data_IF_698333030383
#
_entry.id   IF_698333030383
#
_cell.length_a   1.000
_cell.length_b   1.000
_cell.length_c   1.000
_cell.angle_alpha   90.00
_cell.angle_beta   90.00
_cell.angle_gamma   90.00
#
_symmetry.space_group_name_H-M   'P 1'
#
loop_
_entity.id
_entity.type
_entity.pdbx_description
1 polymer ?
#
# COMPACT_ATOMS: atom_id res chain seq x y z
N UNK A 1 14.85 -1.07 -12.85
CA UNK A 1 15.91 0.29 -12.15
C UNK A 1 15.34 0.69 -10.63
N UNK A 2 16.38 -0.11 -9.55
CA UNK A 2 15.70 0.25 -8.05
C UNK A 2 15.97 1.90 -7.61
N UNK A 3 15.79 2.71 -7.36
CA UNK A 3 15.73 4.28 -6.86
C UNK A 3 15.20 4.38 -5.60
N UNK A 4 15.68 5.17 -5.03
CA UNK A 4 14.67 5.62 -3.32
C UNK A 4 15.38 7.38 -3.05
N UNK A 5 14.41 7.71 -2.47
CA UNK A 5 14.51 9.37 -2.05
C UNK A 5 15.21 8.88 -0.35
N UNK A 6 16.01 9.77 -0.23
CA UNK A 6 16.76 9.47 0.99
C UNK A 6 17.58 11.38 1.37
N UNK A 7 17.84 11.27 2.72
CA UNK A 7 18.17 12.52 3.45
C UNK A 7 19.68 11.83 3.76
N UNK A 8 20.92 12.81 2.98
CA UNK A 8 22.11 12.75 3.67
C UNK A 8 22.86 14.05 4.17
N UNK A 9 23.38 14.32 4.98
CA UNK A 9 23.63 15.98 5.31
C UNK A 9 22.82 16.81 5.88
N UNK A 10 21.69 16.68 5.67
CA UNK A 10 20.50 18.02 5.56
C UNK A 10 20.02 18.03 4.22
N UNK A 11 20.42 17.28 3.08
CA UNK A 11 19.68 17.60 1.42
C UNK A 11 19.08 16.21 1.45
N UNK A 12 17.81 16.45 0.36
CA UNK A 12 17.07 15.51 0.55
C UNK A 12 17.72 15.11 -1.19
N UNK A 13 17.85 14.06 -1.76
CA UNK A 13 18.76 13.30 -2.86
C UNK A 13 17.80 12.41 -2.97
N UNK A 14 17.65 12.04 -4.49
CA UNK A 14 17.37 10.51 -5.24
C UNK A 14 18.66 9.94 -5.55
N UNK A 15 18.10 8.57 -5.68
CA UNK A 15 18.99 7.72 -5.73
C UNK A 15 19.63 5.96 -6.05
N UNK A 16 20.10 5.99 -7.03
CA UNK A 16 20.29 4.43 -7.62
C UNK A 16 20.40 3.11 -6.61
N UNK A 17 19.65 2.41 -6.33
CA UNK A 17 19.81 1.47 -5.12
C UNK A 17 21.06 0.07 -5.29
N UNK A 18 22.32 0.01 -5.19
CA UNK A 18 23.20 -0.75 -5.39
C UNK A 18 23.52 -1.55 -4.21
N UNK A 19 23.05 -2.79 -3.88
CA UNK A 19 23.26 -3.93 -2.84
C UNK A 19 23.12 -2.70 -1.35
N UNK A 20 24.37 -2.05 -1.04
CA UNK A 20 24.31 -1.95 0.33
C UNK A 20 24.37 -0.27 -0.22
N UNK A 21 24.61 0.46 -0.94
CA UNK A 21 24.91 1.58 -1.19
C UNK A 21 23.85 2.13 -1.91
N UNK A 22 23.81 3.91 -2.28
CA UNK A 22 23.02 4.51 -3.08
C UNK A 22 23.68 5.34 -3.90
N UNK A 23 23.70 5.31 -5.11
CA UNK A 23 24.36 6.35 -6.17
C UNK A 23 23.57 7.64 -6.28
N UNK A 24 23.89 8.76 -5.61
CA UNK A 24 23.08 10.01 -6.14
C UNK A 24 22.63 10.27 -7.66
N UNK A 25 21.31 10.42 -7.71
CA UNK A 25 21.24 11.04 -9.49
C UNK A 25 20.22 12.12 -9.66
N UNK A 26 20.44 13.02 -10.22
CA UNK A 26 19.39 14.43 -10.81
C UNK A 26 18.11 13.80 -10.89
N UNK A 27 17.22 14.80 -9.60
CA UNK A 27 15.98 14.89 -10.04
C UNK A 27 15.04 15.43 -8.27
N UNK A 28 14.21 16.08 -8.83
CA UNK A 28 13.42 16.30 -7.09
C UNK A 28 11.78 15.49 -7.07
N UNK A 29 11.51 14.90 -8.05
CA UNK A 29 10.25 14.36 -7.96
C UNK A 29 10.14 12.95 -8.73
N UNK A 30 9.20 12.18 -8.34
CA UNK A 30 9.55 10.65 -8.75
C UNK A 30 8.93 11.00 -10.06
N UNK A 31 7.81 11.82 -10.47
CA UNK A 31 8.27 12.04 -12.32
C UNK A 31 9.00 12.31 -12.69
N UNK A 32 10.28 12.70 -12.50
CA UNK A 32 11.37 12.98 -13.25
C UNK A 32 11.80 11.46 -13.62
N UNK A 33 11.87 10.39 -12.90
CA UNK A 33 12.11 9.15 -13.44
C UNK A 33 11.18 8.42 -13.94
N UNK A 34 9.76 8.90 -14.07
CA UNK A 34 8.95 7.57 -15.09
C UNK A 34 8.78 7.47 -16.25
N UNK A 35 9.80 8.37 -16.76
CA UNK A 35 9.67 8.09 -18.62
C UNK A 35 11.56 7.40 -19.15
N UNK A 36 11.90 7.43 -17.87
CA UNK A 36 13.62 7.10 -18.19
C UNK A 36 13.17 6.11 -19.36
N UNK A 37 12.68 5.19 -19.42
CA UNK A 37 12.85 3.90 -20.46
C UNK A 37 13.96 3.06 -20.54
N UNK A 38 14.61 3.08 -19.87
CA UNK A 38 15.76 2.00 -19.45
C UNK A 38 17.01 3.23 -20.21
N UNK A 39 16.70 4.57 -20.31
CA UNK A 39 17.96 5.72 -20.30
C UNK A 39 18.56 5.35 -18.18
N UNK A 40 19.86 6.01 -18.59
CA UNK A 40 20.12 5.92 -16.63
C UNK A 40 20.08 7.40 -16.60
N UNK A 41 19.76 7.82 -15.63
CA UNK A 41 19.72 9.06 -15.05
C UNK A 41 20.99 9.73 -14.70
N UNK A 42 21.29 11.04 -14.63
CA UNK A 42 22.35 11.88 -14.52
C UNK A 42 22.89 11.20 -12.96
N UNK A 43 24.29 11.14 -13.29
CA UNK A 43 24.59 10.68 -11.59
C UNK A 43 24.95 12.10 -11.03
N UNK A 44 24.76 12.35 -9.81
CA UNK A 44 25.41 13.17 -8.84
C UNK A 44 26.41 13.53 -7.89
N UNK A 45 26.78 12.06 -7.85
CA UNK A 45 27.47 11.83 -7.29
C UNK A 45 28.16 10.90 -6.60
N UNK A 46 29.10 10.44 -5.84
CA UNK A 46 29.67 8.95 -5.20
C UNK A 46 28.77 8.39 -4.46
N UNK A 47 28.60 6.93 -4.20
CA UNK A 47 28.16 5.61 -4.05
C UNK A 47 28.00 6.18 -2.10
N UNK A 48 27.08 6.14 -1.14
CA UNK A 48 27.01 6.61 -0.27
C UNK A 48 26.10 4.96 0.50
N UNK A 49 26.68 4.84 1.58
CA UNK A 49 26.27 3.69 2.55
C UNK A 49 24.65 3.65 2.68
N UNK A 50 23.75 2.62 2.81
CA UNK A 50 22.16 3.15 2.86
C UNK A 50 22.47 3.25 4.29
N UNK A 51 22.67 2.90 5.12
CA UNK A 51 23.06 2.88 6.64
C UNK A 51 23.26 4.14 7.16
N UNK A 52 23.96 5.05 6.67
CA UNK A 52 24.47 6.14 6.81
C UNK A 52 23.16 7.30 6.29
N UNK A 53 22.51 6.97 6.14
CA UNK A 53 21.10 8.44 5.21
C UNK A 53 20.31 7.60 5.80
N UNK A 54 18.67 8.57 6.18
CA UNK A 54 17.35 8.47 6.44
C UNK A 54 16.60 7.97 5.10
N UNK A 55 16.36 7.44 4.78
CA UNK A 55 15.41 6.90 3.85
C UNK A 55 14.10 7.41 3.62
N UNK A 56 13.27 8.01 2.75
CA UNK A 56 12.14 8.86 2.88
C UNK A 56 11.31 8.44 1.96
N UNK A 57 10.00 8.66 2.07
CA UNK A 57 9.02 8.53 0.99
C UNK A 57 9.32 8.75 -0.07
N UNK A 58 9.43 8.08 -0.90
CA UNK A 58 9.25 8.39 -2.79
C UNK A 58 8.21 9.01 -3.04
N UNK A 59 6.96 9.03 -2.81
CA UNK A 59 6.09 9.99 -2.70
C UNK A 59 5.50 11.15 -2.29
N UNK A 60 6.01 12.18 -2.63
CA UNK A 60 5.92 13.48 -2.59
C UNK A 60 5.04 14.24 -2.76
N UNK A 61 3.89 14.44 -3.71
CA UNK A 61 2.93 15.12 -3.98
C UNK A 61 2.29 14.43 -4.93
N UNK A 62 1.28 13.92 -4.59
CA UNK A 62 0.58 12.70 -5.37
C UNK A 62 -1.08 13.98 -5.77
N UNK A 63 -1.31 13.64 -6.70
CA UNK A 63 -2.93 14.37 -6.98
C UNK A 63 -3.83 13.90 -6.09
N UNK A 64 -4.22 12.52 -6.89
CA UNK A 64 -4.86 11.62 -6.13
C UNK A 64 -4.02 10.17 -5.16
N UNK A 65 -4.66 9.65 -3.99
CA UNK A 65 -3.83 8.49 -3.65
C UNK A 65 -5.28 7.62 -3.69
N UNK A 66 -5.26 6.27 -5.01
CA UNK A 66 -6.63 6.05 -4.72
C UNK A 66 -6.31 4.28 -4.14
N UNK A 67 -7.09 4.14 -3.36
CA UNK A 67 -7.36 2.42 -2.51
C UNK A 67 -8.25 1.67 -3.42
N UNK A 68 -7.94 0.34 -3.70
CA UNK A 68 -8.65 -0.54 -4.05
C UNK A 68 -8.65 -1.71 -2.70
N UNK A 69 -10.03 -1.82 -2.70
CA UNK A 69 -10.56 -2.40 -0.88
C UNK A 69 -11.10 -4.09 -1.90
N UNK A 70 -10.46 -4.58 -1.10
CA UNK A 70 -11.12 -5.86 -0.99
C UNK A 70 -10.92 -6.97 -2.27
N UNK A 71 -9.54 -6.77 -2.70
CA UNK A 71 -8.79 -7.60 -4.34
C UNK A 71 -8.62 -8.92 -3.66
N UNK A 72 -8.73 -9.62 -2.83
CA UNK A 72 -8.18 -10.78 -2.73
C UNK A 72 -9.58 -11.89 -2.12
N UNK A 73 -9.45 -12.94 -2.62
CA UNK A 73 -11.08 -13.47 -1.96
C UNK A 73 -10.61 -14.06 -0.98
N UNK A 74 -9.39 -14.43 -0.39
CA UNK A 74 -9.03 -15.06 0.84
C UNK A 74 -9.82 -13.90 1.93
N UNK A 75 -9.04 -12.97 1.56
CA UNK A 75 -9.12 -11.46 2.53
C UNK A 75 -10.87 -11.14 2.61
N UNK A 76 -11.42 -11.50 1.39
CA UNK A 76 -13.43 -10.84 1.70
C UNK A 76 -13.81 -11.95 2.87
N UNK A 77 -13.37 -13.39 2.30
CA UNK A 77 -13.50 -14.86 3.44
C UNK A 77 -13.52 -13.81 5.27
N UNK A 78 -12.27 -13.27 5.56
CA UNK A 78 -12.30 -12.89 6.31
C UNK A 78 -12.79 -12.02 6.82
N UNK A 79 -13.43 -11.26 5.94
CA UNK A 79 -14.33 -9.78 6.13
C UNK A 79 -15.76 -10.33 6.31
N UNK A 80 -15.85 -11.50 5.87
CA UNK A 80 -17.10 -12.35 6.31
C UNK A 80 -18.22 -12.06 5.09
N UNK A 81 -17.31 -12.28 3.69
CA UNK A 81 -18.48 -12.26 2.86
C UNK A 81 -18.16 -13.09 1.80
N UNK A 82 -18.99 -13.64 0.63
CA UNK A 82 -18.48 -14.76 -0.31
C UNK A 82 -17.96 -13.57 -1.32
N UNK A 83 -16.57 -14.44 -1.72
CA UNK A 83 -16.16 -13.90 -2.88
C UNK A 83 -16.42 -13.88 -3.84
N UNK A 84 -17.33 -14.92 -4.47
CA UNK A 84 -18.60 -15.03 -5.52
C UNK A 84 -19.85 -13.51 -5.29
N UNK A 85 -19.63 -12.88 -4.32
CA UNK A 85 -20.97 -11.89 -4.51
C UNK A 85 -20.04 -10.50 -4.55
N UNK A 86 -18.81 -10.60 -4.87
CA UNK A 86 -17.90 -8.97 -5.27
C UNK A 86 -18.04 -8.83 -7.15
N UNK A 87 -19.43 -8.63 -7.40
CA UNK A 87 -19.11 -7.83 -8.81
C UNK A 87 -18.88 -6.42 -8.60
N UNK A 88 -17.89 -5.67 -8.31
CA UNK A 88 -17.29 -4.58 -8.24
C UNK A 88 -16.18 -4.06 -7.84
N UNK A 89 -15.02 -3.67 -8.49
CA UNK A 89 -13.83 -2.60 -7.41
C UNK A 89 -14.99 -1.69 -6.49
N UNK A 90 -14.16 -2.08 -5.38
CA UNK A 90 -14.02 -0.96 -4.07
C UNK A 90 -13.35 -0.27 -4.26
N UNK A 91 -13.48 1.31 -4.33
CA UNK A 91 -12.41 2.61 -4.75
C UNK A 91 -12.87 3.27 -3.63
N UNK A 92 -11.35 3.81 -2.86
CA UNK A 92 -11.68 4.79 -1.40
C UNK A 92 -10.64 5.34 -2.11
N UNK A 93 -9.95 6.56 -0.89
CA UNK A 93 -8.79 6.92 -1.16
C UNK A 93 -8.27 7.75 0.32
N UNK A 94 -7.05 8.30 0.41
CA UNK A 94 -6.28 8.41 1.21
C UNK A 94 -6.09 9.87 0.81
N UNK A 95 -6.15 10.92 2.42
CA UNK A 95 -5.56 12.06 2.75
C UNK A 95 -3.96 12.10 2.36
N UNK A 96 -3.62 12.88 1.25
CA UNK A 96 -1.61 12.92 1.24
C UNK A 96 -1.06 13.01 2.69
N UNK A 97 -1.80 13.98 3.79
CA UNK A 97 -1.19 14.06 4.69
C UNK A 97 -0.76 12.95 5.07
N UNK A 98 -1.56 11.50 5.13
CA UNK A 98 -1.55 10.22 5.36
C UNK A 98 0.14 9.79 5.43
N UNK A 99 0.45 10.17 3.83
CA UNK A 99 2.18 9.57 3.72
C UNK A 99 3.25 9.83 5.05
N UNK A 100 3.73 9.04 4.84
CA UNK A 100 5.22 8.54 5.77
C UNK A 100 6.04 7.78 5.05
N UNK A 101 7.19 7.66 5.33
CA UNK A 101 8.34 6.60 5.31
C UNK A 101 7.95 5.20 5.38
N UNK A 102 8.49 4.59 4.35
CA UNK A 102 8.95 2.99 5.20
C UNK A 102 9.42 2.17 6.29
N UNK A 103 10.43 3.87 6.50
CA UNK A 103 10.91 3.14 8.03
C UNK A 103 11.02 4.28 8.77
N UNK A 104 10.44 3.71 9.88
CA UNK A 104 9.69 4.92 10.72
C UNK A 104 8.97 4.99 11.44
N UNK A 105 7.94 5.46 11.99
CA UNK A 105 7.01 5.19 13.21
C UNK A 105 5.58 5.27 12.24
N UNK A 106 4.58 4.71 12.96
CA UNK A 106 2.94 4.55 12.73
C UNK A 106 2.88 5.68 14.30
N UNK A 107 2.06 6.27 13.89
CA UNK A 107 1.78 7.01 15.33
C UNK A 107 -0.01 6.86 14.93
N UNK A 108 0.11 6.21 16.30
CA UNK A 108 -1.81 5.53 16.50
C UNK A 108 -2.29 6.80 17.91
N UNK A 109 -3.14 7.34 16.85
CA UNK A 109 -4.21 8.39 17.99
C UNK A 109 -4.60 7.81 18.75
N UNK A 110 -4.22 7.99 20.28
CA UNK A 110 -5.09 7.71 21.66
C UNK A 110 -6.61 7.11 21.85
N UNK A 111 -7.11 7.73 20.75
CA UNK A 111 -8.54 6.81 20.16
C UNK A 111 -9.08 6.15 19.82
N UNK A 112 -8.03 6.14 19.05
CA UNK A 112 -7.88 4.19 17.96
C UNK A 112 -7.45 3.02 18.89
N UNK A 113 -8.22 2.51 19.11
CA UNK A 113 -8.30 1.29 19.61
C UNK A 113 -8.13 0.11 18.94
N UNK A 114 -8.71 0.26 17.51
CA UNK A 114 -8.21 -1.42 16.85
C UNK A 114 -7.21 -0.49 15.49
N UNK A 115 -6.11 -0.78 15.77
CA UNK A 115 -5.06 -0.41 15.23
C UNK A 115 -4.42 -1.58 14.17
N UNK A 116 -4.70 -2.23 12.48
CA UNK A 116 -4.86 -2.67 11.68
C UNK A 116 -3.76 -2.59 10.98
N UNK A 117 -3.14 -3.59 9.99
CA UNK A 117 -2.28 -3.41 8.87
C UNK A 117 -2.45 -4.24 8.03
N UNK A 118 -2.00 -3.69 6.47
CA UNK A 118 -2.52 -3.61 5.27
C UNK A 118 -1.19 -3.52 4.62
N UNK A 119 -0.36 -4.67 4.02
CA UNK A 119 0.66 -4.48 2.93
C UNK A 119 0.01 -4.87 1.46
N UNK A 120 0.50 -3.94 0.59
CA UNK A 120 -0.25 -3.56 -0.38
C UNK A 120 0.89 -3.26 -1.48
N UNK A 121 1.05 -3.79 -2.78
CA UNK A 121 1.52 -3.34 -3.91
C UNK A 121 0.90 -1.97 -4.28
N UNK A 122 1.64 -0.54 -4.56
CA UNK A 122 1.51 0.51 -4.91
C UNK A 122 1.81 0.45 -6.49
N UNK A 123 0.89 1.06 -7.11
CA UNK A 123 1.50 1.20 -8.75
C UNK A 123 1.61 2.78 -8.83
N UNK A 124 2.52 2.99 -9.63
CA UNK A 124 2.89 4.90 -10.04
C UNK A 124 2.56 5.11 -11.34
N UNK A 125 1.99 5.79 -11.56
CA UNK A 125 1.17 6.47 -13.23
C UNK A 125 2.80 7.35 -13.73
N UNK A 126 2.61 6.93 -14.89
CA UNK A 126 3.84 7.81 -15.53
C UNK A 126 3.33 8.55 -16.69
N UNK A 127 1.71 8.30 -17.26
CA UNK A 127 1.09 8.36 -18.56
C UNK A 127 -0.67 9.26 -17.77
N UNK A 128 -0.70 10.27 -18.34
CA UNK A 128 -2.16 10.77 -18.04
C UNK A 128 -3.17 9.84 -18.71
N UNK A 129 -4.16 9.60 -18.29
CA UNK A 129 -5.55 9.40 -18.88
C UNK A 129 -7.06 9.88 -18.23
N UNK A 130 -7.13 10.75 -19.35
CA UNK A 130 -8.55 11.96 -19.34
C UNK A 130 -9.43 11.40 -20.03
N UNK A 131 -9.63 10.01 -20.61
CA UNK A 131 -11.19 9.12 -20.79
C UNK A 131 -10.70 8.10 -20.94
N UNK A 132 -12.21 7.42 -20.71
CA UNK A 132 -11.75 5.82 -20.70
C UNK A 132 -11.34 5.63 -21.67
N UNK A 133 -10.35 4.51 -21.30
CA UNK A 133 -9.23 3.68 -22.04
C UNK A 133 -9.26 2.23 -21.43
N UNK A 134 -9.02 1.41 -22.36
CA UNK A 134 -8.76 0.06 -22.62
C UNK A 134 -7.30 -0.17 -22.66
N UNK A 135 -7.02 -0.47 -20.86
CA UNK A 135 -5.86 -1.08 -20.99
C UNK A 135 -5.59 -2.86 -20.47
N UNK A 136 -4.82 -3.21 -20.79
CA UNK A 136 -4.54 -4.64 -21.41
C UNK A 136 -3.28 -5.08 -20.65
N UNK A 137 -2.72 -6.16 -20.54
CA UNK A 137 -1.75 -6.95 -20.31
C UNK A 137 -0.71 -6.31 -20.84
N UNK A 138 -0.79 -6.20 -22.42
CA UNK A 138 0.12 -5.35 -23.18
C UNK A 138 0.17 -4.53 -23.00
N UNK A 139 -0.44 -3.45 -22.94
CA UNK A 139 0.05 -1.66 -22.89
C UNK A 139 0.06 -1.23 -21.62
N UNK A 140 -0.36 -2.10 -20.61
CA UNK A 140 -0.19 -1.87 -19.30
C UNK A 140 1.20 -1.03 -18.90
N UNK A 141 2.32 -1.38 -19.42
CA UNK A 141 3.44 -0.66 -19.28
C UNK A 141 3.56 0.38 -19.83
N UNK A 142 2.98 0.89 -20.59
CA UNK A 142 2.48 2.44 -21.15
C UNK A 142 2.07 3.18 -19.96
N UNK A 143 1.21 3.27 -18.93
CA UNK A 143 0.80 3.22 -18.44
C UNK A 143 1.33 3.89 -16.66
N UNK A 144 2.02 2.22 -16.00
CA UNK A 144 2.48 2.25 -15.02
C UNK A 144 4.32 2.08 -15.56
N UNK A 145 4.35 3.51 -14.88
CA UNK A 145 5.90 3.97 -14.75
C UNK A 145 6.77 3.50 -13.62
N UNK A 146 6.10 2.66 -12.53
CA UNK A 146 6.89 2.51 -11.47
C UNK A 146 5.91 1.64 -10.50
N UNK A 147 6.45 0.48 -9.42
CA UNK A 147 5.64 0.12 -8.71
C UNK A 147 6.64 0.14 -7.31
N UNK A 148 5.68 -0.06 -6.02
CA UNK A 148 6.48 0.03 -4.48
C UNK A 148 5.72 -0.36 -3.89
N UNK A 149 5.78 -0.75 -2.50
CA UNK A 149 5.10 -1.04 -1.42
C UNK A 149 4.70 -0.49 -0.55
N UNK A 150 3.35 -0.45 0.13
CA UNK A 150 2.48 0.43 0.83
C UNK A 150 2.21 -0.47 2.41
N UNK A 151 1.87 0.41 3.13
CA UNK A 151 0.79 -0.39 4.60
C UNK A 151 -0.12 0.62 4.39
N UNK A 152 -1.50 0.13 4.34
CA UNK A 152 -2.56 0.70 4.16
C UNK A 152 -2.99 0.76 5.42
N UNK A 153 -2.69 1.40 6.76
CA UNK A 153 -3.08 1.14 7.97
C UNK A 153 -4.22 2.15 8.13
N UNK A 154 -5.11 1.18 9.17
CA UNK A 154 -6.76 1.22 9.23
C UNK A 154 -7.04 1.17 10.63
N UNK A 155 -7.67 2.60 11.44
CA UNK A 155 -8.26 2.72 12.54
C UNK A 155 -9.61 1.92 11.95
N UNK A 156 -10.00 0.40 12.34
CA UNK A 156 -10.84 -0.19 12.28
C UNK A 156 -12.59 -0.02 13.37
N UNK A 157 -12.11 0.77 14.34
CA UNK A 157 -13.07 1.58 15.19
C UNK A 157 -13.99 2.84 14.88
N UNK A 158 -13.25 2.84 13.68
CA UNK A 158 -13.49 4.18 12.64
C UNK A 158 -13.91 3.81 11.81
N UNK A 159 -13.86 3.38 10.39
CA UNK A 159 -13.81 2.82 8.94
C UNK A 159 -14.93 1.47 9.38
N UNK A 160 -15.02 0.89 10.48
CA UNK A 160 -16.30 -0.33 10.08
C UNK A 160 -17.76 0.76 10.42
N UNK A 161 -17.72 1.50 11.87
CA UNK A 161 -19.10 1.91 12.15
C UNK A 161 -19.46 3.07 11.83
N UNK A 162 -18.83 3.69 10.63
CA UNK A 162 -18.82 5.16 9.84
C UNK A 162 -19.03 4.40 7.96
N UNK A 163 -18.92 3.38 7.92
CA UNK A 163 -19.29 3.60 6.53
C UNK A 163 -18.29 3.96 5.31
N UNK A 164 -18.24 5.09 5.78
CA UNK A 164 -16.77 5.54 4.85
C UNK A 164 -15.64 5.86 4.91
N UNK A 165 -14.62 4.67 4.35
CA UNK A 165 -13.39 4.61 5.25
C UNK A 165 -12.41 6.22 4.92
N UNK A 166 -12.64 6.93 4.47
CA UNK A 166 -11.74 7.80 4.16
C UNK A 166 -11.15 8.05 5.70
N UNK A 167 -11.93 8.46 6.75
CA UNK A 167 -11.80 8.99 7.75
C UNK A 167 -10.58 7.97 9.30
N UNK A 168 -11.03 6.68 8.62
CA UNK A 168 -9.97 5.47 9.30
C UNK A 168 -8.84 5.41 8.40
N UNK A 169 -8.95 5.88 7.59
CA UNK A 169 -7.54 5.32 6.81
C UNK A 169 -6.55 6.67 6.40
N UNK A 170 -7.41 7.80 7.18
CA UNK A 170 -6.32 9.04 6.40
C UNK A 170 -5.33 9.67 7.32
N UNK A 171 -5.55 9.09 8.60
CA UNK A 171 -5.23 9.62 10.17
C UNK A 171 -3.32 9.96 9.53
N UNK A 172 -2.61 11.08 10.11
CA UNK A 172 -1.33 11.14 10.09
C UNK A 172 -0.22 9.63 9.45
N UNK A 173 0.81 9.47 9.20
CA UNK A 173 1.10 8.51 9.22
C UNK A 173 0.95 7.12 9.04
N UNK A 174 -1.00 7.13 8.32
CA UNK A 174 -1.50 5.78 8.18
C UNK A 174 -0.91 5.60 6.75
N UNK A 175 -0.32 5.89 5.73
CA UNK A 175 -0.12 5.26 4.04
C UNK A 175 1.83 4.87 4.14
N UNK A 176 2.60 4.23 5.33
CA UNK A 176 3.88 4.37 4.97
C UNK A 176 4.34 4.12 3.64
N UNK A 177 4.98 4.14 2.68
CA UNK A 177 5.11 4.34 1.38
C UNK A 177 6.81 3.98 0.79
N UNK A 178 7.15 3.00 0.75
CA UNK A 178 8.73 2.90 0.32
C UNK A 178 9.17 1.20 0.69
N UNK A 179 10.28 1.13 0.68
CA UNK A 179 11.39 2.20 0.90
C UNK A 179 11.84 2.47 -0.40
N UNK A 180 11.69 1.61 -1.16
CA UNK A 180 12.90 1.36 -2.88
C UNK A 180 11.02 1.50 -3.56
N UNK A 181 11.46 2.18 -4.79
CA UNK A 181 10.69 2.21 -6.00
C UNK A 181 11.17 1.39 -6.72
N UNK A 182 10.74 0.47 -7.51
CA UNK A 182 11.04 0.10 -9.00
C UNK A 182 10.55 0.74 -9.92
N UNK A 183 11.74 1.37 -11.01
CA UNK A 183 10.88 1.62 -12.23
C UNK A 183 10.50 0.60 -13.13
N UNK A 184 9.36 0.39 -13.97
CA UNK A 184 8.95 -0.58 -14.72
C UNK A 184 8.68 -0.08 -16.29
N UNK A 185 9.36 -1.35 -16.96
CA UNK A 185 9.29 -1.17 -18.15
C UNK A 185 8.29 -2.44 -18.90
N UNK A 186 8.28 -2.54 -19.94
CA UNK A 186 7.60 -3.96 -20.33
C UNK A 186 7.86 -5.35 -20.02
N UNK A 187 9.32 -5.22 -19.91
CA UNK A 187 9.34 -6.46 -19.34
C UNK A 187 9.39 -6.84 -17.38
N UNK A 188 9.53 -5.71 -16.56
CA UNK A 188 9.32 -5.39 -15.12
C UNK A 188 7.89 -5.85 -15.22
N UNK A 189 6.64 -5.16 -15.48
CA UNK A 189 5.54 -5.06 -15.68
C UNK A 189 5.06 -6.84 -15.77
N UNK A 190 5.47 -7.66 -16.62
CA UNK A 190 5.11 -8.47 -17.18
C UNK A 190 5.42 -9.98 -15.75
N UNK A 191 6.47 -9.36 -15.02
CA UNK A 191 6.84 -9.61 -13.55
C UNK A 191 5.61 -9.44 -12.51
N UNK A 192 5.04 -8.82 -12.60
CA UNK A 192 4.57 -7.91 -11.48
C UNK A 192 3.23 -9.51 -10.77
N UNK A 193 2.67 -9.71 -11.10
CA UNK A 193 1.88 -11.42 -10.71
C UNK A 193 3.05 -12.25 -10.16
N UNK A 194 4.11 -12.36 -10.60
CA UNK A 194 5.13 -12.97 -9.86
C UNK A 194 5.61 -12.72 -8.38
N UNK A 195 5.01 -10.94 -8.16
CA UNK A 195 5.66 -10.93 -6.86
C UNK A 195 5.12 -11.86 -5.59
N UNK A 196 5.52 -11.84 -4.54
CA UNK A 196 5.16 -12.38 -2.99
C UNK A 196 4.84 -10.58 -2.32
N UNK A 197 4.09 -11.20 -1.80
CA UNK A 197 4.21 -9.99 -0.35
C UNK A 197 4.00 -10.60 0.75
N UNK A 198 4.53 -10.05 1.98
CA UNK A 198 4.71 -10.59 3.05
C UNK A 198 4.85 -9.50 4.21
N UNK A 199 3.80 -9.70 5.71
CA UNK A 199 4.06 -9.03 6.66
C UNK A 199 3.95 -9.54 7.43
N UNK A 200 5.26 -9.13 9.06
CA UNK A 200 5.27 -9.66 9.95
C UNK A 200 5.04 -8.57 11.08
N UNK A 201 4.63 -9.02 12.73
CA UNK A 201 4.30 -8.04 13.21
C UNK A 201 5.57 -9.24 14.36
N UNK A 202 6.46 -8.03 15.27
CA UNK A 202 7.13 -8.35 16.33
C UNK A 202 7.78 -9.88 15.93
N UNK A 203 8.47 -10.12 14.46
CA UNK A 203 8.52 -11.69 13.21
C UNK A 203 7.68 -12.66 13.89
N UNK A 204 6.77 -12.42 13.98
CA UNK A 204 5.19 -13.49 13.57
C UNK A 204 4.57 -12.91 12.37
N UNK A 205 4.80 -13.83 11.47
CA UNK A 205 4.06 -14.12 10.18
C UNK A 205 2.61 -13.70 10.79
N UNK A 206 1.99 -12.03 9.78
CA UNK A 206 0.45 -12.36 9.70
C UNK A 206 -0.05 -12.45 7.85
N UNK A 207 0.94 -11.38 6.94
CA UNK A 207 0.26 -12.20 5.71
C UNK A 207 1.36 -12.42 4.82
N UNK A 208 0.98 -13.33 3.95
CA UNK A 208 1.83 -13.98 2.73
C UNK A 208 0.99 -14.55 1.70
N UNK A 209 0.96 -13.85 0.67
CA UNK A 209 0.63 -13.98 -0.56
C UNK A 209 1.00 -13.94 -1.44
N UNK A 210 0.66 -14.09 -2.37
CA UNK A 210 1.65 -13.84 -4.06
C UNK A 210 0.18 -12.86 -5.12
N UNK A 211 0.73 -11.80 -6.09
CA UNK A 211 -0.44 -11.14 -6.58
C UNK A 211 -1.07 -11.75 -7.64
N UNK A 212 -0.67 -12.81 -7.97
CA UNK A 212 -1.60 -13.20 -8.73
C UNK A 212 -2.97 -13.59 -8.53
N UNK A 213 -3.32 -13.80 -6.80
CA UNK A 213 -4.60 -13.93 -6.28
C UNK A 213 -4.99 -12.76 -6.28
N UNK A 214 -5.14 -11.43 -6.87
CA UNK A 214 -5.79 -9.99 -7.27
C UNK A 214 -7.13 -10.70 -8.01
N UNK A 215 -8.36 -10.28 -7.38
CA UNK A 215 -9.13 -10.20 -8.31
C UNK A 215 -9.62 -9.46 -9.29
N UNK A 216 -9.16 -8.73 -9.31
CA UNK A 216 -8.97 -7.02 -10.09
C UNK A 216 -7.38 -6.77 -10.17
N UNK A 217 -6.84 -7.50 -11.22
CA UNK A 217 -5.60 -7.24 -11.84
C UNK A 217 -5.67 -5.58 -12.09
N UNK A 218 -3.98 -5.16 -12.12
CA UNK A 218 -3.95 -3.54 -12.63
C UNK A 218 -4.15 -3.03 -13.89
N UNK A 219 -4.58 -3.77 -14.53
CA UNK A 219 -5.38 -3.57 -16.30
C UNK A 219 -6.53 -3.40 -16.08
N UNK A 220 -7.25 -4.22 -15.29
CA UNK A 220 -8.52 -4.08 -15.11
C UNK A 220 -8.96 -3.07 -13.92
N UNK A 221 -8.54 -2.79 -13.00
CA UNK A 221 -8.28 -1.57 -12.30
C UNK A 221 -8.28 -0.33 -12.76
N UNK A 222 -7.76 -0.20 -13.82
CA UNK A 222 -6.85 0.91 -14.73
C UNK A 222 -7.61 0.92 -15.92
N UNK A 223 -8.28 0.59 -16.01
CA UNK A 223 -9.78 0.85 -16.79
C UNK A 223 -10.32 1.06 -16.62
N UNK A 224 -11.22 0.79 -15.38
CA UNK A 224 -12.68 0.89 -14.35
C UNK A 224 -12.26 2.10 -14.30
N UNK A 225 -10.74 2.68 -13.38
CA UNK A 225 -10.57 3.82 -13.07
C UNK A 225 -10.66 5.11 -14.17
N UNK A 226 -10.35 4.53 -15.05
CA UNK A 226 -10.05 5.63 -16.44
C UNK A 226 -11.48 6.07 -17.21
N UNK A 227 -12.69 4.90 -16.59
CA UNK A 227 -13.90 5.66 -16.94
C UNK A 227 -14.72 6.41 -15.79
N UNK A 228 -14.22 6.58 -14.80
CA UNK A 228 -14.58 7.11 -13.55
C UNK A 228 -13.62 8.62 -13.33
N UNK A 229 -12.93 8.77 -13.59
CA UNK A 229 -11.77 9.69 -13.36
C UNK A 229 -10.80 10.49 -13.93
N UNK A 230 -10.07 11.55 -13.88
CA UNK A 230 -8.58 11.92 -14.60
C UNK A 230 -7.80 11.43 -13.65
N UNK A 231 -6.73 10.60 -14.48
CA UNK A 231 -5.48 9.53 -13.81
C UNK A 231 -4.21 11.28 -14.30
N UNK A 232 -3.25 11.06 -13.40
CA UNK A 232 -1.93 11.93 -13.82
C UNK A 232 -0.61 11.35 -13.67
N UNK A 233 0.32 11.62 -14.09
CA UNK A 233 1.70 11.13 -13.66
C UNK A 233 1.75 11.48 -12.61
N UNK A 234 2.48 10.31 -11.45
CA UNK A 234 2.81 10.23 -10.27
C UNK A 234 1.55 9.99 -9.57
N UNK A 235 0.46 9.86 -9.72
CA UNK A 235 -0.95 9.28 -8.93
C UNK A 235 -0.71 7.67 -8.78
N UNK A 236 -1.27 7.53 -7.75
CA UNK A 236 -0.56 6.42 -6.75
C UNK A 236 -2.42 5.48 -6.58
N UNK A 237 -2.05 4.01 -7.16
CA UNK A 237 -3.02 3.26 -6.46
C UNK A 237 -2.27 2.12 -5.63
N UNK A 238 -3.37 1.94 -4.62
CA UNK A 238 -2.84 0.90 -3.81
C UNK A 238 -3.80 -0.18 -3.73
N UNK A 239 -3.15 -1.24 -4.22
CA UNK A 239 -4.05 -2.65 -4.59
C UNK A 239 -4.73 -3.42 -3.88
N UNK A 240 -4.87 -3.22 -3.07
CA UNK A 240 -5.51 -4.04 -2.05
C UNK A 240 -4.44 -5.12 -1.56
N UNK A 241 -5.05 -5.65 -0.08
CA UNK A 241 -4.09 -6.29 0.64
C UNK A 241 -4.65 -7.97 0.97
N UNK A 242 -3.98 -8.76 1.09
CA UNK A 242 -4.31 -10.14 1.11
C UNK A 242 -4.63 -10.07 2.33
N UNK A 243 -5.39 -11.33 2.35
CA UNK A 243 -5.83 -12.30 4.53
C UNK A 243 -4.83 -12.08 5.40
N UNK A 244 -4.47 -12.23 6.39
CA UNK A 244 -3.71 -11.86 7.54
C UNK A 244 -3.90 -10.73 8.29
N UNK A 245 -4.96 -9.91 8.12
CA UNK A 245 -5.12 -8.42 8.88
C UNK A 245 -5.92 -8.80 10.34
N UNK A 246 -5.96 -8.11 11.25
CA UNK A 246 -6.01 -8.31 12.06
C UNK A 246 -7.63 -8.28 12.50
N UNK A 247 -8.26 -7.55 11.33
CA UNK A 247 -9.72 -7.37 11.50
C UNK A 247 -10.21 -9.09 10.97
N UNK A 248 -11.31 -9.21 11.91
CA UNK A 248 -12.42 -11.02 11.74
C UNK A 248 -13.51 -10.56 11.83
N UNK A 249 -14.33 -10.25 10.78
CA UNK A 249 -15.22 -10.28 10.94
C UNK A 249 -16.38 -11.39 11.04
N UNK A 250 -17.71 -11.70 11.75
CA UNK A 250 -18.38 -12.62 11.49
C UNK A 250 -19.02 -13.21 10.48
N UNK A 251 -19.36 -14.15 9.46
CA UNK A 251 -19.83 -14.40 8.66
C UNK A 251 -20.94 -14.11 8.32
N UNK A 252 -21.65 -13.68 6.73
CA UNK A 252 -22.84 -13.51 6.64
C UNK A 252 -24.01 -13.63 7.36
N UNK A 253 -24.28 -15.03 8.06
CA UNK A 253 -25.16 -15.51 8.19
C UNK A 253 -25.62 -15.36 9.63
N UNK A 254 -24.20 -15.14 10.45
CA UNK A 254 -24.61 -14.86 11.79
C UNK A 254 -24.89 -13.12 11.98
N UNK A 255 -24.66 -12.51 10.90
CA UNK A 255 -24.93 -11.34 10.89
C UNK A 255 -25.70 -10.67 10.67
N UNK A 256 -26.78 -11.72 9.67
CA UNK A 256 -28.25 -11.96 9.08
C UNK A 256 -29.11 -12.18 10.55
N UNK A 257 -28.97 -13.54 11.34
CA UNK A 257 -29.16 -13.68 12.76
C UNK A 257 -29.48 -12.27 13.64
N UNK A 258 -28.44 -12.02 13.73
CA UNK A 258 -27.63 -10.77 14.87
C UNK A 258 -28.72 -9.19 14.75
N UNK A 259 -28.92 -8.97 13.48
CA UNK A 259 -29.44 -8.43 13.04
C UNK A 259 -31.28 -8.12 13.40
N UNK A 260 -31.69 -9.27 13.48
CA UNK A 260 -33.11 -9.50 13.73
C UNK A 260 -33.15 -9.52 15.32
N UNK A 261 -31.99 -9.83 16.46
CA UNK A 261 -32.43 -9.09 17.80
C UNK A 261 -31.63 -7.94 17.87
N UNK A 262 -30.87 -7.07 17.00
CA UNK A 262 -29.60 -6.26 18.00
C UNK A 262 -30.24 -5.31 16.73
N UNK A 263 -30.13 -3.69 17.46
CA UNK A 263 -29.81 -2.42 16.84
C UNK A 263 -28.36 -2.61 16.14
N UNK A 264 -28.84 -2.13 14.93
CA UNK A 264 -27.23 -1.55 14.46
C UNK A 264 -26.04 -1.13 15.21
N UNK A 265 -26.22 0.09 16.38
CA UNK A 265 -25.36 0.47 17.36
C UNK A 265 -25.01 -0.27 18.34
N UNK A 266 -26.26 -1.45 18.67
CA UNK A 266 -25.84 -2.58 19.41
C UNK A 266 -24.65 -3.71 18.70
N UNK A 267 -25.03 -3.83 17.72
CA UNK A 267 -24.46 -4.85 17.31
C UNK A 267 -22.45 -4.25 17.06
N UNK A 268 -22.45 -2.99 16.42
CA UNK A 268 -21.38 -2.54 16.52
C UNK A 268 -20.60 -2.37 17.42
N UNK A 269 -20.92 -2.12 18.65
CA UNK A 269 -20.51 -2.35 20.45
C UNK A 269 -20.18 -3.53 20.69
N UNK A 270 -20.68 -4.64 20.52
CA UNK A 270 -20.46 -6.04 20.19
C UNK A 270 -19.42 -6.69 19.42
N UNK A 271 -19.58 -5.86 18.44
CA UNK A 271 -17.99 -6.32 17.20
C UNK A 271 -17.09 -5.77 17.90
N UNK A 272 -16.57 -4.00 18.02
CA UNK A 272 -15.77 -3.42 18.60
C UNK A 272 -15.40 -4.25 20.01
N UNK A 273 -16.43 -4.79 20.77
CA UNK A 273 -15.79 -5.48 22.09
C UNK A 273 -15.18 -6.89 21.93
N UNK A 274 -15.71 -7.67 20.64
CA UNK A 274 -15.27 -8.85 20.16
C UNK A 274 -13.89 -8.46 19.76
N UNK A 275 -13.51 -7.36 18.43
CA UNK A 275 -12.08 -7.37 18.25
C UNK A 275 -11.19 -7.15 19.33
N UNK A 276 -11.88 -6.18 20.19
CA UNK A 276 -10.52 -5.79 21.68
C UNK A 276 -9.80 -7.06 21.92
N UNK A 277 -10.43 -7.95 22.33
CA UNK A 277 -10.15 -8.94 22.58
C UNK A 277 -9.04 -9.95 21.43
N UNK A 278 -8.96 -9.41 20.20
CA UNK A 278 -8.16 -10.34 19.46
C UNK A 278 -6.34 -9.46 19.82
N UNK A 279 -5.36 -10.44 20.03
CA UNK A 279 -4.35 -9.84 20.34
C UNK A 279 -3.77 -9.79 18.93
N UNK A 280 -4.16 -9.72 17.72
CA UNK A 280 -3.45 -9.47 16.30
C UNK A 280 -3.33 -7.54 15.77
N UNK A 281 -4.15 -6.80 16.61
CA UNK A 281 -4.38 -5.20 16.51
C UNK A 281 -3.01 -5.22 17.04
N UNK A 282 -2.43 -3.67 16.49
CA UNK A 282 -1.36 -3.28 16.83
C UNK A 282 -1.26 -2.53 18.10
N UNK A 283 -0.70 -2.63 19.06
CA UNK A 283 0.11 -1.97 20.04
C UNK A 283 1.11 -1.29 19.97
N UNK A 284 1.17 -0.03 20.49
CA UNK A 284 2.09 0.79 20.94
C UNK A 284 3.65 0.24 21.36
N UNK A 285 4.86 0.52 20.71
CA UNK A 285 5.48 -0.69 20.32
C UNK A 285 5.80 -1.62 19.29
N UNK A 286 5.01 -2.00 19.16
CA UNK A 286 5.06 -3.47 18.10
C UNK A 286 6.04 -3.05 16.83
N UNK A 287 6.34 -3.75 16.27
CA UNK A 287 7.45 -3.49 15.05
C UNK A 287 6.50 -4.55 13.84
N UNK A 288 6.66 -3.63 12.92
CA UNK A 288 5.76 -4.18 11.31
C UNK A 288 7.29 -4.36 10.87
N UNK A 289 7.41 -5.46 9.77
CA UNK A 289 8.50 -5.78 8.89
C UNK A 289 7.27 -5.72 7.58
N UNK A 290 7.21 -5.67 6.41
CA UNK A 290 6.99 -5.48 5.16
C UNK A 290 7.73 -6.07 3.97
N UNK A 291 7.46 -6.88 3.26
CA UNK A 291 8.56 -7.09 1.88
C UNK A 291 7.84 -7.51 0.86
N UNK A 292 7.57 -6.89 -0.29
CA UNK A 292 7.18 -7.08 -1.53
C UNK A 292 8.09 -7.26 -2.82
N UNK A 293 8.62 -9.12 -3.05
CA UNK A 293 9.75 -9.16 -4.28
C UNK A 293 9.52 -10.30 -4.63
N UNK A 294 9.64 -10.88 -5.77
CA UNK A 294 10.18 -11.79 -6.60
C UNK A 294 10.89 -12.92 -6.05
N UNK A 295 10.65 -13.81 -6.16
CA UNK A 295 11.31 -15.42 -5.51
C UNK A 295 13.04 -15.07 -5.87
N UNK A 296 13.67 -15.13 -7.56
CA UNK A 296 14.86 -14.60 -8.25
C UNK A 296 15.02 -13.45 -7.59
N UNK A 297 14.59 -12.45 -6.74
CA UNK A 297 14.59 -10.96 -6.59
C UNK A 297 14.79 -10.28 -7.46
N UNK A 298 14.65 -10.41 -8.89
CA UNK A 298 14.47 -9.64 -9.87
C UNK A 298 13.85 -8.28 -9.81
N UNK A 299 12.71 -8.47 -9.32
CA UNK A 299 12.04 -7.36 -8.12
C UNK A 299 11.86 -7.56 -6.94
N UNK A 300 12.35 -6.33 -6.59
CA UNK A 300 12.74 -6.31 -4.80
C UNK A 300 12.91 -5.18 -4.04
N UNK A 301 11.58 -4.74 -3.33
CA UNK A 301 11.03 -3.39 -3.31
C UNK A 301 11.99 -2.92 -2.12
N UNK A 302 12.52 -3.74 -1.27
CA UNK A 302 13.10 -3.66 0.28
C UNK A 302 12.35 -4.04 1.36
N UNK A 303 12.80 -3.42 2.30
CA UNK A 303 11.94 -3.87 4.18
C UNK A 303 11.59 -2.63 4.17
N UNK A 304 10.07 -3.17 4.17
CA UNK A 304 9.33 -1.95 5.42
C UNK A 304 10.08 -2.42 6.33
N UNK A 305 10.00 -1.36 6.94
CA UNK A 305 10.37 -1.43 9.41
C UNK A 305 9.92 -0.33 9.58
N UNK A 306 8.78 -0.22 10.54
CA UNK A 306 7.91 0.80 11.57
C UNK A 306 7.72 0.50 12.42
N UNK A 307 7.61 1.43 13.24
CA UNK A 307 7.40 1.07 15.10
C UNK A 307 5.78 1.93 15.12
N UNK A 308 5.49 0.78 16.02
CA UNK A 308 3.80 1.94 16.05
C UNK A 308 4.80 3.03 17.94
N UNK A 309 3.85 4.18 17.66
CA UNK A 309 4.17 5.16 18.82
C UNK A 309 2.84 5.42 18.90
N UNK A 310 2.56 6.10 20.06
CA UNK A 310 1.58 6.69 20.95
C UNK A 310 1.98 8.24 20.49
N UNK A 311 0.93 8.81 19.72
CA UNK A 311 0.39 10.27 19.68
C UNK A 311 0.60 10.86 20.99
N UNK A 312 1.85 11.90 21.03
CA UNK A 312 1.80 13.09 21.97
C UNK A 312 1.73 14.13 21.96
#
# INVERSE_FOLDING_TARGET
>A
MRICRFRSENKILWGIVKEDSIVPIQGNHIIDFLNLEGKQPEIQGNPIEISKVEILSPITDPRNIICQGKNYAQHIIETGMDPKDKDYNLFFTKAPSSLTSAIGEIIKPSFVKLLDYEAEMVIILKKEILRKTIITKENLHEYVGAITLANDVSARDIQIPQGQWFKGKSYRTFCPIGPFVELVGKEEVSKISKLKISLKVNGEPRQNSSLDKMIFPPEETLTELSGIMDLFPGDIILTGTPSGVALNAPGGFVKKIASFLFSEKKLMEIFVKKQLASPKYLKIGDIIEAELKTEDRSLDLGTMKLKVREDR
#
